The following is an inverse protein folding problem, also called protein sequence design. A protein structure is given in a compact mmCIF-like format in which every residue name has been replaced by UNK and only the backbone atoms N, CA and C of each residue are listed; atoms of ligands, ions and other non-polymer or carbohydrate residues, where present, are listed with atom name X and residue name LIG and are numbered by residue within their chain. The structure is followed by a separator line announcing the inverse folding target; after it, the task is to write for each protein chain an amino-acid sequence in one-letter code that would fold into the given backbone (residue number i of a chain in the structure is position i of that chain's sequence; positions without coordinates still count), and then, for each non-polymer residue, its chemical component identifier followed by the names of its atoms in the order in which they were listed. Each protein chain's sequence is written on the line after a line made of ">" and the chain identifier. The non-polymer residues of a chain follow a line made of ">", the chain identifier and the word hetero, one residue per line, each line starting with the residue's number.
data_IF_486487052602
#
_entry.id   IF_486487052602
#
_cell.length_a   1.000
_cell.length_b   1.000
_cell.length_c   1.000
_cell.angle_alpha   90.00
_cell.angle_beta   90.00
_cell.angle_gamma   90.00
#
_symmetry.space_group_name_H-M   'P 1'
#
loop_
_entity.id
_entity.type
_entity.pdbx_description
1 polymer ?
#
# COMPACT_ATOMS: atom_id res chain seq x y z
N UNK A 1 -17.65 -5.14 -23.89
CA UNK A 1 -16.68 -4.21 -24.07
C UNK A 1 -15.00 -5.15 -23.65
N UNK A 2 -13.75 -4.72 -23.77
CA UNK A 2 -12.99 -5.58 -23.16
C UNK A 2 -11.87 -4.31 -22.79
N UNK A 3 -11.24 -5.12 -21.51
CA UNK A 3 -10.33 -4.24 -20.63
C UNK A 3 -8.74 -4.77 -20.71
N UNK A 4 -7.65 -3.96 -20.36
CA UNK A 4 -6.35 -4.71 -20.03
C UNK A 4 -5.75 -4.33 -18.52
N UNK A 5 -5.69 -5.24 -17.88
CA UNK A 5 -5.02 -4.73 -16.72
C UNK A 5 -3.50 -5.11 -17.12
N UNK A 6 -2.57 -3.92 -16.63
CA UNK A 6 -0.79 -4.46 -17.03
C UNK A 6 -0.62 -4.34 -15.50
N UNK A 7 0.51 -4.95 -15.23
CA UNK A 7 1.43 -4.78 -13.82
C UNK A 7 2.95 -5.02 -13.99
N UNK A 8 3.88 -4.89 -13.30
CA UNK A 8 5.38 -5.43 -13.72
C UNK A 8 4.98 -6.86 -13.38
N UNK A 9 4.01 -7.36 -11.89
CA UNK A 9 4.17 -8.59 -11.63
C UNK A 9 2.72 -8.96 -11.11
N UNK A 10 2.47 -10.48 -11.25
CA UNK A 10 0.82 -11.05 -10.98
C UNK A 10 0.76 -10.11 -9.32
N UNK A 11 1.52 -10.58 -8.73
CA UNK A 11 1.01 -10.55 -7.24
C UNK A 11 0.39 -9.03 -6.87
N UNK A 12 0.79 -7.87 -7.57
CA UNK A 12 0.34 -6.44 -7.83
C UNK A 12 -0.81 -6.95 -7.86
N UNK A 13 -1.47 -7.36 -9.34
CA UNK A 13 -2.58 -7.47 -10.10
C UNK A 13 -3.35 -8.31 -8.81
N UNK A 14 -3.48 -9.24 -8.16
CA UNK A 14 -4.04 -10.28 -7.42
C UNK A 14 -4.46 -10.27 -6.09
N UNK A 15 -3.80 -8.80 -5.75
CA UNK A 15 -3.46 -7.98 -4.04
C UNK A 15 -4.27 -7.13 -4.02
N UNK A 16 -4.47 -6.04 -5.57
CA UNK A 16 -4.90 -4.40 -5.42
C UNK A 16 -6.00 -4.41 -5.99
N UNK A 17 -6.09 -5.37 -7.53
CA UNK A 17 -6.81 -5.06 -8.30
C UNK A 17 -8.49 -6.21 -8.78
N UNK A 18 -8.61 -7.16 -7.88
CA UNK A 18 -9.28 -8.03 -8.07
C UNK A 18 -10.91 -7.71 -7.69
N UNK A 19 -11.15 -6.71 -6.81
CA UNK A 19 -11.98 -6.21 -6.38
C UNK A 19 -12.95 -5.28 -7.69
N UNK A 20 -12.15 -4.67 -8.14
CA UNK A 20 -12.42 -3.92 -9.59
C UNK A 20 -12.66 -4.49 -10.62
N UNK A 21 -11.79 -5.56 -10.84
CA UNK A 21 -11.92 -6.40 -11.93
C UNK A 21 -13.19 -7.42 -12.04
N UNK A 22 -12.92 -8.04 -11.01
CA UNK A 22 -15.13 -8.01 -10.60
C UNK A 22 -15.95 -7.66 -11.09
N UNK A 23 -15.98 -6.43 -10.25
CA UNK A 23 -16.86 -5.22 -11.02
C UNK A 23 -16.98 -4.93 -12.32
N UNK A 24 -15.70 -4.58 -13.08
CA UNK A 24 -15.89 -4.95 -14.25
C UNK A 24 -16.68 -6.22 -15.34
N UNK A 25 -16.11 -7.07 -14.99
CA UNK A 25 -16.33 -8.51 -15.15
C UNK A 25 -18.29 -8.76 -15.53
N UNK A 26 -18.72 -8.21 -13.72
CA UNK A 26 -20.26 -8.03 -13.13
C UNK A 26 -20.96 -7.45 -14.13
N UNK A 27 -20.10 -5.87 -14.70
CA UNK A 27 -20.68 -4.78 -15.96
C UNK A 27 -20.61 -5.05 -17.65
N UNK A 28 -20.44 -6.82 -17.64
CA UNK A 28 -20.18 -7.32 -19.25
C UNK A 28 -18.75 -6.97 -19.35
N UNK A 29 -17.37 -6.59 -19.03
CA UNK A 29 -16.44 -6.71 -19.42
C UNK A 29 -15.69 -8.35 -20.00
N UNK A 30 -15.21 -8.15 -21.16
CA UNK A 30 -14.37 -8.99 -21.10
C UNK A 30 -12.68 -8.41 -20.32
N UNK A 31 -12.68 -8.95 -19.30
CA UNK A 31 -11.02 -8.46 -18.60
C UNK A 31 -9.74 -9.29 -18.87
N UNK A 32 -9.04 -8.81 -19.16
CA UNK A 32 -7.46 -9.52 -19.47
C UNK A 32 -6.18 -9.08 -18.89
N UNK A 33 -5.30 -9.81 -18.13
CA UNK A 33 -4.43 -9.35 -17.62
C UNK A 33 -2.60 -9.82 -18.39
N UNK A 34 -2.01 -8.84 -18.29
CA UNK A 34 -0.59 -8.85 -18.86
C UNK A 34 0.23 -8.82 -17.46
N UNK A 35 1.19 -9.62 -17.40
CA UNK A 35 1.73 -9.22 -16.30
C UNK A 35 3.29 -10.55 -16.10
N UNK A 36 4.32 -10.20 -15.22
CA UNK A 36 5.26 -11.32 -14.83
C UNK A 36 4.79 -12.63 -14.08
N UNK A 37 5.00 -13.30 -14.03
CA UNK A 37 4.16 -14.38 -12.48
C UNK A 37 5.50 -14.22 -11.90
N UNK A 38 5.10 -14.10 -10.65
CA UNK A 38 6.00 -14.27 -9.24
C UNK A 38 5.49 -15.07 -8.11
N UNK A 39 4.38 -15.78 -8.30
CA UNK A 39 3.83 -16.85 -7.58
C UNK A 39 4.32 -17.49 -6.66
N UNK A 40 6.22 -18.11 -6.91
CA UNK A 40 7.16 -18.41 -6.30
C UNK A 40 7.58 -17.58 -4.89
N UNK A 41 7.33 -16.25 -5.29
CA UNK A 41 7.86 -15.44 -4.13
C UNK A 41 6.60 -14.62 -3.35
N UNK A 42 5.43 -15.18 -3.96
CA UNK A 42 3.38 -14.59 -3.36
C UNK A 42 2.76 -15.22 -3.63
N UNK A 43 2.83 -16.05 -2.83
CA UNK A 43 1.54 -17.75 -2.64
C UNK A 43 0.10 -16.84 -2.36
N UNK A 44 -1.02 -17.52 -2.72
CA UNK A 44 -2.27 -17.65 -2.19
C UNK A 44 -3.23 -16.50 -2.59
N UNK A 45 -2.43 -16.03 -3.96
CA UNK A 45 -3.23 -14.43 -4.82
C UNK A 45 -4.08 -15.24 -6.16
N UNK A 46 -5.26 -15.46 -5.62
CA UNK A 46 -6.28 -16.02 -6.63
C UNK A 46 -6.59 -14.87 -7.92
N UNK A 47 -5.71 -14.67 -9.31
CA UNK A 47 -6.51 -14.49 -10.40
C UNK A 47 -7.36 -15.06 -11.69
N UNK A 48 -7.20 -16.38 -10.74
CA UNK A 48 -7.78 -17.23 -11.90
C UNK A 48 -9.53 -16.89 -12.45
N UNK A 49 -10.10 -15.73 -11.70
CA UNK A 49 -11.60 -15.31 -12.36
C UNK A 49 -10.83 -14.20 -13.81
N UNK A 50 -9.75 -14.06 -13.65
CA UNK A 50 -9.46 -12.90 -15.08
C UNK A 50 -9.51 -14.11 -16.49
N UNK A 51 -10.39 -13.27 -17.51
CA UNK A 51 -10.87 -13.79 -18.36
C UNK A 51 -9.66 -14.45 -19.29
N UNK A 52 -8.81 -13.55 -19.37
CA UNK A 52 -7.27 -13.74 -20.38
C UNK A 52 -6.06 -13.70 -19.60
N UNK A 53 -5.33 -14.38 -19.39
CA UNK A 53 -3.90 -13.84 -18.56
C UNK A 53 -2.68 -14.15 -19.66
N UNK A 54 -2.19 -12.85 -20.21
CA UNK A 54 -0.55 -13.09 -20.61
C UNK A 54 0.49 -12.78 -20.24
N UNK A 55 1.40 -14.09 -20.06
CA UNK A 55 2.82 -13.78 -19.56
C UNK A 55 3.47 -12.64 -20.14
N UNK A 56 3.79 -11.92 -19.81
CA UNK A 56 4.59 -10.45 -20.34
C UNK A 56 6.14 -10.15 -19.70
N UNK A 57 7.81 -10.31 -19.91
CA UNK A 57 8.65 -10.17 -19.35
C UNK A 57 9.07 -9.26 -18.73
N UNK A 58 8.61 -8.51 -17.92
CA UNK A 58 8.57 -7.07 -17.32
C UNK A 58 9.61 -7.16 -15.97
N UNK A 59 10.47 -6.31 -15.85
CA UNK A 59 11.20 -5.98 -15.11
C UNK A 59 10.74 -4.67 -14.10
N UNK A 60 11.40 -4.53 -12.54
CA UNK A 60 11.00 -3.74 -12.09
C UNK A 60 12.58 -2.81 -12.43
N UNK A 61 13.71 -3.49 -12.81
CA UNK A 61 14.77 -1.87 -13.18
C UNK A 61 14.20 -1.70 -14.53
N UNK A 62 14.63 -0.36 -14.78
CA UNK A 62 14.92 0.46 -16.17
C UNK A 62 15.74 0.09 -17.18
N UNK A 63 16.69 -0.54 -16.47
CA UNK A 63 18.10 -1.17 -17.50
C UNK A 63 17.84 -2.19 -17.41
N UNK A 64 16.60 -3.25 -17.66
CA UNK A 64 17.07 -4.54 -18.19
C UNK A 64 16.19 -4.56 -19.18
N UNK A 65 16.88 -5.49 -20.32
CA UNK A 65 16.80 -5.60 -21.86
C UNK A 65 15.71 -6.14 -21.60
N UNK A 66 15.10 -6.99 -20.80
CA UNK A 66 13.76 -7.91 -20.82
C UNK A 66 12.77 -6.98 -21.16
N UNK A 67 12.81 -5.66 -20.52
CA UNK A 67 11.73 -4.56 -20.98
C UNK A 67 11.29 -4.00 -22.56
N UNK A 68 12.49 -4.28 -22.89
CA UNK A 68 12.42 -4.14 -24.56
C UNK A 68 11.47 -5.70 -25.63
N UNK A 69 11.84 -6.83 -24.55
CA UNK A 69 11.07 -8.10 -25.28
C UNK A 69 9.81 -7.64 -24.56
N UNK A 70 9.33 -6.87 -23.22
CA UNK A 70 8.00 -6.74 -22.77
C UNK A 70 7.75 -6.33 -23.53
N UNK A 71 7.24 -4.63 -23.88
CA UNK A 71 7.48 -4.15 -25.36
C UNK A 71 6.71 -4.61 -26.65
N UNK A 72 7.41 -5.23 -27.10
CA UNK A 72 7.09 -5.88 -28.15
C UNK A 72 5.95 -6.81 -28.25
N UNK A 73 6.23 -7.40 -26.90
CA UNK A 73 5.14 -8.69 -26.48
C UNK A 73 3.77 -7.88 -26.33
N UNK A 74 3.79 -7.13 -25.40
CA UNK A 74 2.40 -6.23 -24.94
C UNK A 74 1.85 -5.78 -26.03
N UNK A 75 2.86 -4.79 -26.84
CA UNK A 75 1.84 -4.35 -27.83
C UNK A 75 1.59 -4.81 -29.17
N UNK A 76 1.70 -6.64 -29.16
CA UNK A 76 1.34 -7.72 -30.39
C UNK A 76 -0.18 -7.41 -29.50
N UNK A 77 0.03 -7.99 -28.28
CA UNK A 77 -1.24 -8.35 -27.48
C UNK A 77 -2.26 -7.20 -27.40
N UNK A 78 -1.95 -5.75 -27.83
CA UNK A 78 -2.99 -4.87 -27.47
C UNK A 78 -3.85 -4.92 -29.10
N UNK A 79 -2.19 -4.76 -29.90
CA UNK A 79 -3.02 -4.70 -31.48
C UNK A 79 -3.59 -5.69 -32.22
N UNK A 80 -3.77 -6.79 -31.57
CA UNK A 80 -4.52 -8.12 -31.77
C UNK A 80 -5.74 -8.10 -31.39
N UNK A 81 -5.96 -7.17 -29.84
CA UNK A 81 -7.38 -7.63 -29.28
C UNK A 81 -8.71 -6.62 -29.22
N UNK A 82 -8.01 -5.27 -29.58
CA UNK A 82 -8.88 -3.84 -30.41
C UNK A 82 -9.07 -3.64 -28.41
N UNK A 83 -8.89 -3.64 -27.46
CA UNK A 83 -9.41 -2.74 -25.90
C UNK A 83 -9.92 -1.86 -26.07
N UNK A 84 -11.15 -1.36 -25.09
CA UNK A 84 -11.54 -0.25 -24.67
C UNK A 84 -11.04 0.50 -24.01
N UNK A 85 -10.50 -0.28 -23.30
CA UNK A 85 -9.79 0.34 -21.79
C UNK A 85 -8.50 -0.40 -22.00
N UNK A 86 -7.55 0.74 -21.59
CA UNK A 86 -5.50 0.04 -21.05
C UNK A 86 -5.60 0.39 -19.53
N UNK A 87 -5.52 -0.57 -18.54
CA UNK A 87 -5.68 -0.10 -17.26
C UNK A 87 -4.11 -0.17 -16.74
N UNK A 88 -3.06 0.47 -16.53
CA UNK A 88 -2.08 0.57 -16.11
C UNK A 88 -1.68 0.33 -15.03
N UNK A 89 -0.80 -0.33 -14.38
CA UNK A 89 -0.07 0.17 -12.92
C UNK A 89 1.53 -0.78 -12.92
N UNK A 90 1.92 -0.41 -11.66
CA UNK A 90 3.21 0.13 -11.11
C UNK A 90 4.35 0.75 -11.91
N UNK A 91 5.41 1.14 -11.57
CA UNK A 91 5.96 2.33 -12.29
C UNK A 91 6.47 1.70 -14.09
N UNK A 92 7.24 0.55 -13.62
CA UNK A 92 7.59 0.20 -15.50
C UNK A 92 6.44 -0.58 -16.23
N UNK A 93 5.98 -0.93 -15.68
CA UNK A 93 4.49 -1.58 -16.12
C UNK A 93 3.93 -0.50 -17.33
N UNK A 94 3.60 0.88 -16.63
CA UNK A 94 2.85 1.89 -16.73
C UNK A 94 3.57 2.36 -18.03
N UNK A 95 5.28 2.54 -17.98
CA UNK A 95 6.04 2.89 -18.74
C UNK A 95 5.75 2.12 -20.07
N UNK A 96 5.98 0.77 -19.89
CA UNK A 96 5.41 0.22 -21.25
C UNK A 96 4.41 -0.66 -21.40
N UNK A 97 3.22 -0.42 -20.87
CA UNK A 97 2.42 -0.13 -21.43
C UNK A 97 1.62 1.25 -21.82
N UNK A 98 2.05 2.03 -21.39
CA UNK A 98 1.94 3.54 -22.30
C UNK A 98 2.47 3.79 -23.18
N UNK A 99 3.75 3.53 -23.68
CA UNK A 99 4.27 3.64 -24.99
C UNK A 99 3.37 2.41 -26.15
N UNK A 100 3.49 0.88 -25.54
CA UNK A 100 3.22 0.01 -26.07
C UNK A 100 1.26 0.57 -27.03
N UNK A 101 0.67 1.25 -26.07
CA UNK A 101 -0.34 1.99 -26.27
C UNK A 101 -1.04 2.80 -27.37
N UNK A 102 0.41 3.37 -27.39
CA UNK A 102 0.33 4.94 -28.28
C UNK A 102 -0.79 4.96 -29.78
N UNK A 103 -0.62 3.55 -30.19
CA UNK A 103 -1.30 3.40 -31.41
C UNK A 103 -2.81 2.82 -31.26
N UNK A 104 -3.16 2.17 -30.44
CA UNK A 104 -4.56 1.76 -30.00
C UNK A 104 -5.33 2.98 -29.31
N UNK A 105 -4.50 3.97 -28.79
CA UNK A 105 -4.96 4.80 -28.29
C UNK A 105 -5.38 6.00 -28.88
N UNK A 106 -4.39 6.10 -30.69
CA UNK A 106 -5.03 6.87 -31.81
C UNK A 106 -6.24 5.93 -32.08
N UNK A 107 -6.84 4.95 -32.21
CA UNK A 107 -7.66 4.29 -32.65
C UNK A 107 -9.08 4.58 -31.59
N UNK A 108 -9.25 5.12 -30.52
CA UNK A 108 -9.94 5.19 -29.51
C UNK A 108 -9.91 4.77 -28.40
N UNK A 109 -8.81 3.81 -27.80
CA UNK A 109 -8.68 3.43 -26.90
C UNK A 109 -8.25 3.83 -25.37
N UNK A 110 -8.73 3.60 -24.33
CA UNK A 110 -8.71 5.20 -23.22
C UNK A 110 -7.33 4.08 -22.62
N UNK A 111 -6.60 4.87 -21.98
CA UNK A 111 -5.45 4.61 -21.57
C UNK A 111 -5.67 5.44 -19.86
N UNK A 112 -6.00 4.13 -18.89
CA UNK A 112 -5.40 4.63 -17.41
C UNK A 112 -4.28 4.56 -16.85
N UNK A 113 -3.99 5.15 -15.94
CA UNK A 113 -2.93 4.63 -15.06
C UNK A 113 -2.88 4.98 -13.80
N UNK A 114 -2.75 4.20 -12.75
CA UNK A 114 -2.77 4.22 -11.42
C UNK A 114 -1.64 3.96 -10.64
N UNK A 115 -1.41 5.69 -10.10
CA UNK A 115 0.14 5.63 -9.39
C UNK A 115 -0.03 5.42 -8.58
N UNK A 116 0.62 4.04 -7.96
CA UNK A 116 0.99 3.91 -6.37
C UNK A 116 1.87 4.34 -5.48
N UNK A 117 2.71 5.73 -5.90
CA UNK A 117 3.42 6.41 -5.38
C UNK A 117 4.36 6.76 -6.42
N UNK A 118 4.83 7.72 -6.72
CA UNK A 118 5.65 8.40 -7.51
C UNK A 118 7.12 8.34 -7.03
N UNK A 119 8.16 8.24 -7.50
CA UNK A 119 9.52 7.71 -7.18
C UNK A 119 9.97 9.34 -6.76
N UNK A 120 9.70 10.62 -6.76
CA UNK A 120 10.09 12.04 -6.93
C UNK A 120 9.25 12.46 -5.76
N UNK A 121 9.00 11.97 -4.48
CA UNK A 121 8.37 12.50 -3.58
C UNK A 121 8.99 13.81 -2.84
N UNK A 122 8.38 14.62 -1.87
CA UNK A 122 9.04 15.53 -0.79
C UNK A 122 10.22 14.26 0.10
N UNK A 123 11.55 14.83 -0.28
CA UNK A 123 12.51 14.41 0.30
C UNK A 123 12.84 12.89 -0.25
N UNK A 124 12.81 12.65 -1.38
CA UNK A 124 13.55 11.77 -2.35
C UNK A 124 14.93 12.16 -2.54
N UNK A 125 15.63 11.43 -3.16
CA UNK A 125 17.16 11.48 -3.51
C UNK A 125 16.88 12.21 -5.04
N UNK A 126 17.57 13.31 -4.93
CA UNK A 126 17.87 14.32 -5.87
C UNK A 126 17.96 13.67 -7.60
N UNK A 127 18.14 12.28 -7.35
CA UNK A 127 18.63 11.11 -8.62
C UNK A 127 17.26 10.83 -9.25
N UNK A 128 16.21 10.51 -7.88
CA UNK A 128 14.66 10.30 -8.72
C UNK A 128 14.20 11.48 -9.23
N UNK A 129 13.98 12.31 -8.59
CA UNK A 129 13.56 13.96 -9.33
C UNK A 129 14.39 13.36 -11.01
N UNK A 130 15.27 13.53 -11.55
CA UNK A 130 15.86 13.52 -12.62
C UNK A 130 15.84 12.82 -12.98
N UNK A 131 15.52 11.39 -12.75
CA UNK A 131 15.06 10.39 -13.61
C UNK A 131 13.69 10.10 -13.91
N UNK A 132 13.15 9.85 -12.88
CA UNK A 132 11.39 9.84 -12.98
C UNK A 132 10.88 10.54 -13.16
N UNK A 133 10.98 11.55 -12.67
CA UNK A 133 10.20 12.71 -13.14
C UNK A 133 9.90 12.96 -14.47
N UNK A 134 10.86 13.69 -15.24
CA UNK A 134 10.66 13.84 -16.55
C UNK A 134 9.61 12.56 -17.47
N UNK A 135 10.37 11.18 -17.24
CA UNK A 135 9.56 10.30 -17.80
C UNK A 135 7.72 10.54 -17.25
N UNK A 136 7.17 10.26 -16.25
CA UNK A 136 5.77 10.54 -15.89
C UNK A 136 5.85 11.82 -16.55
N UNK A 137 6.15 13.02 -16.46
CA UNK A 137 5.37 14.27 -16.84
C UNK A 137 5.43 13.87 -18.20
N UNK A 138 6.43 13.55 -19.75
CA UNK A 138 6.04 13.21 -20.73
C UNK A 138 5.12 12.18 -20.65
N UNK A 139 4.87 11.30 -20.22
CA UNK A 139 3.99 9.49 -20.41
C UNK A 139 2.89 10.28 -19.87
N UNK A 140 2.60 11.30 -19.56
CA UNK A 140 1.27 11.77 -18.65
C UNK A 140 0.53 12.33 -20.23
N UNK A 141 1.18 12.54 -21.47
CA UNK A 141 0.41 13.02 -22.50
C UNK A 141 -0.52 12.09 -23.29
N UNK A 142 0.21 10.43 -22.86
CA UNK A 142 -0.46 9.46 -23.51
C UNK A 142 -1.09 9.00 -22.81
N UNK A 143 -1.94 9.58 -21.76
CA UNK A 143 -2.50 8.93 -20.45
C UNK A 143 -4.12 9.76 -21.00
N UNK A 144 -4.69 9.62 -20.94
CA UNK A 144 -6.60 9.71 -20.39
C UNK A 144 -6.99 10.22 -19.43
N UNK A 145 -6.65 9.04 -17.98
CA UNK A 145 -6.79 9.28 -16.63
C UNK A 145 -5.44 9.21 -15.59
N UNK A 146 -4.60 10.04 -14.97
CA UNK A 146 -4.02 9.62 -14.33
C UNK A 146 -4.66 9.32 -13.18
N UNK A 147 -4.40 8.62 -12.45
CA UNK A 147 -5.35 8.39 -11.16
C UNK A 147 -3.82 8.24 -9.90
N UNK A 148 -4.17 8.96 -8.96
CA UNK A 148 -3.01 8.90 -7.72
C UNK A 148 -3.69 8.32 -6.49
N UNK A 149 -2.93 8.14 -5.72
CA UNK A 149 -3.59 7.34 -4.24
C UNK A 149 -3.84 8.02 -2.98
N UNK A 150 -2.66 9.44 -3.13
CA UNK A 150 -2.22 10.03 -2.03
C UNK A 150 -1.93 11.60 -2.11
N UNK A 151 -2.53 12.28 -1.61
CA UNK A 151 -2.25 14.27 -2.11
C UNK A 151 -1.17 14.00 -2.49
N UNK A 152 -0.03 13.71 -1.95
CA UNK A 152 1.42 14.71 -2.36
C UNK A 152 1.73 14.30 -4.01
N UNK A 153 1.11 13.32 -4.46
CA UNK A 153 1.19 13.13 -5.92
C UNK A 153 0.49 13.61 -6.41
N UNK A 154 -1.23 13.37 -5.83
CA UNK A 154 -2.14 14.07 -7.01
C UNK A 154 -1.68 15.89 -6.90
N UNK A 155 -1.12 16.59 -5.62
CA UNK A 155 -0.90 18.01 -5.78
C UNK A 155 0.54 17.96 -6.73
N UNK A 156 1.48 17.15 -6.59
CA UNK A 156 2.11 17.04 -7.45
C UNK A 156 2.23 17.18 -8.99
N UNK A 157 1.23 16.14 -9.12
CA UNK A 157 0.67 15.72 -10.87
C UNK A 157 0.11 17.81 -11.28
N UNK A 158 -0.54 18.09 -10.36
CA UNK A 158 -1.75 19.13 -10.74
C UNK A 158 -0.60 20.83 -10.90
N UNK A 159 0.57 21.01 -9.65
CA UNK A 159 1.83 21.71 -9.47
C UNK A 159 2.50 21.83 -11.12
N UNK A 160 2.90 20.76 -11.27
CA UNK A 160 3.82 20.54 -12.29
C UNK A 160 2.92 20.37 -13.64
N UNK A 161 1.95 20.73 -13.88
CA UNK A 161 0.82 20.50 -14.86
C UNK A 161 1.28 19.32 -15.55
N UNK A 162 0.84 18.26 -15.41
CA UNK A 162 1.00 16.94 -16.20
C UNK A 162 -0.18 16.80 -16.91
N UNK A 163 -0.11 16.51 -18.49
CA UNK A 163 -0.67 16.37 -19.53
C UNK A 163 -1.73 15.20 -19.26
N UNK A 164 -1.58 14.62 -18.76
CA UNK A 164 -3.43 13.81 -19.01
C UNK A 164 -4.20 14.35 -18.90
N UNK A 165 -5.68 13.63 -19.74
CA UNK A 165 -6.44 14.44 -20.12
C UNK A 165 -7.41 14.17 -18.78
N UNK A 166 -7.23 13.55 -18.14
CA UNK A 166 -7.96 14.29 -16.18
C UNK A 166 -6.98 13.82 -15.71
N UNK A 167 -6.91 13.88 -14.10
CA UNK A 167 -6.22 13.70 -13.36
C UNK A 167 -7.17 13.45 -12.08
N UNK A 168 -7.12 12.36 -11.09
CA UNK A 168 -7.74 11.88 -10.26
C UNK A 168 -6.93 11.35 -8.77
N UNK A 169 -7.80 11.80 -7.99
CA UNK A 169 -7.25 11.12 -6.42
C UNK A 169 -8.70 10.23 -5.77
N UNK A 170 -7.71 9.42 -6.12
CA UNK A 170 -8.63 7.86 -4.99
C UNK A 170 -8.33 7.23 -4.01
N UNK A 171 -9.06 6.83 -3.01
CA UNK A 171 -8.73 6.77 -1.41
C UNK A 171 -7.55 5.58 -1.13
N UNK A 172 -6.32 4.64 -1.99
CA UNK A 172 -6.07 4.21 -2.24
C UNK A 172 -6.65 2.90 -3.15
N UNK A 173 -6.14 1.65 -2.91
CA UNK A 173 -6.63 0.15 -3.55
C UNK A 173 -8.35 -0.69 -2.75
N UNK A 174 -8.48 -0.02 -1.56
CA UNK A 174 -9.54 -0.51 -0.96
C UNK A 174 -8.98 -1.34 0.27
N UNK A 175 -9.92 -1.77 1.46
CA UNK A 175 -9.39 -2.71 2.62
C UNK A 175 -11.10 -3.10 2.33
N UNK A 176 -11.05 -4.63 3.20
CA UNK A 176 -12.04 -5.21 2.95
C UNK A 176 -12.42 -4.67 5.05
N UNK A 177 -13.39 -3.91 4.83
CA UNK A 177 -13.79 -3.67 6.67
C UNK A 177 -14.90 -5.17 6.90
N UNK A 178 -15.03 -6.00 6.53
CA UNK A 178 -15.62 -6.87 6.92
C UNK A 178 -15.05 -7.66 7.65
N UNK A 179 -13.18 -8.00 7.07
CA UNK A 179 -12.40 -8.66 7.30
C UNK A 179 -11.72 -7.91 8.91
N UNK A 180 -11.82 -6.47 8.82
CA UNK A 180 -10.43 -5.87 9.35
C UNK A 180 -11.70 -4.54 10.25
N UNK A 181 -12.19 -5.21 11.39
CA UNK A 181 -13.23 -4.50 12.31
C UNK A 181 -13.05 -4.69 13.86
N UNK A 182 -13.33 -3.96 14.68
CA UNK A 182 -13.05 -3.76 15.67
C UNK A 182 -13.79 -4.97 16.70
N UNK A 183 -13.32 -5.16 17.53
CA UNK A 183 -13.46 -6.59 18.55
C UNK A 183 -13.77 -5.91 20.18
N UNK A 184 -14.64 -6.43 20.57
CA UNK A 184 -15.08 -6.64 21.99
C UNK A 184 -14.43 -6.78 22.87
N UNK A 185 -13.76 -5.96 23.69
CA UNK A 185 -12.69 -6.43 25.15
C UNK A 185 -12.29 -7.30 25.16
N UNK A 186 -13.65 -8.32 25.61
CA UNK A 186 -13.24 -9.79 25.80
C UNK A 186 -12.89 -10.87 24.52
N UNK A 187 -13.39 -10.22 23.53
CA UNK A 187 -12.46 -10.68 22.69
C UNK A 187 -11.49 -10.65 21.99
N UNK A 188 -10.53 -9.50 22.13
CA UNK A 188 -9.53 -9.21 22.68
C UNK A 188 -8.79 -10.11 23.36
N UNK A 189 -9.02 -9.81 25.13
CA UNK A 189 -8.81 -11.06 25.70
C UNK A 189 -8.69 -12.17 25.46
N UNK A 190 -9.32 -13.15 25.03
CA UNK A 190 -9.69 -14.40 24.16
C UNK A 190 -8.28 -14.73 23.01
N UNK A 191 -8.53 -13.43 22.67
CA UNK A 191 -7.32 -13.37 21.28
C UNK A 191 -5.72 -13.54 21.86
N UNK A 192 -5.24 -12.69 23.04
CA UNK A 192 -4.56 -12.89 23.96
C UNK A 192 -4.17 -14.13 23.94
N UNK A 193 -5.27 -14.45 25.28
CA UNK A 193 -4.51 -16.28 25.84
C UNK A 193 -4.16 -17.22 24.47
N UNK A 194 -5.23 -16.31 23.50
CA UNK A 194 -4.99 -17.98 22.12
C UNK A 194 -3.33 -17.50 21.82
N UNK A 195 -3.02 -16.27 21.51
CA UNK A 195 -1.48 -16.34 21.41
C UNK A 195 -0.80 -16.34 22.02
N UNK A 196 -0.99 -16.29 23.51
CA UNK A 196 0.02 -16.15 24.54
C UNK A 196 0.50 -15.32 25.12
N UNK A 197 -0.41 -14.16 25.31
CA UNK A 197 -0.26 -12.66 25.28
C UNK A 197 -0.97 -12.64 26.62
N UNK A 198 -0.26 -12.18 27.81
CA UNK A 198 -0.71 -11.54 28.84
C UNK A 198 -1.81 -10.05 28.62
N UNK A 199 -2.99 -9.64 29.33
CA UNK A 199 -4.21 -8.52 29.62
C UNK A 199 -2.93 -7.35 30.36
N UNK A 200 -2.09 -7.75 30.62
CA UNK A 200 -1.04 -6.71 31.35
C UNK A 200 0.35 -6.08 30.29
N UNK A 201 0.11 -6.88 29.00
CA UNK A 201 1.28 -6.94 28.05
C UNK A 201 1.11 -5.55 27.01
N UNK A 202 1.62 -4.60 27.16
CA UNK A 202 1.35 -3.27 25.73
C UNK A 202 2.04 -4.01 24.50
N UNK A 203 1.38 -4.34 23.25
CA UNK A 203 1.50 -4.96 22.28
C UNK A 203 1.23 -3.87 21.55
N UNK A 204 2.31 -3.79 20.46
CA UNK A 204 2.54 -2.54 19.47
C UNK A 204 3.07 -3.37 18.22
N UNK A 205 2.02 -3.03 17.00
CA UNK A 205 2.60 -4.00 15.96
C UNK A 205 2.58 -3.26 15.05
N UNK A 206 3.26 -3.41 14.20
CA UNK A 206 3.75 -3.30 12.51
C UNK A 206 3.64 -4.47 11.20
N UNK A 207 2.94 -4.65 10.84
CA UNK A 207 2.73 -5.26 9.68
C UNK A 207 3.72 -4.79 8.25
N UNK A 208 4.58 -5.22 8.04
CA UNK A 208 5.82 -4.94 7.29
C UNK A 208 6.84 -6.18 6.76
N UNK A 209 7.21 -6.07 5.50
CA UNK A 209 8.46 -6.78 5.17
C UNK A 209 9.68 -6.14 5.55
N UNK A 210 10.42 -7.10 5.98
CA UNK A 210 11.98 -6.17 6.48
C UNK A 210 12.66 -6.16 5.15
N UNK A 211 12.71 -4.59 5.53
CA UNK A 211 13.48 -3.68 4.48
C UNK A 211 13.85 -2.17 4.47
N UNK A 212 14.74 -1.64 4.02
CA UNK A 212 15.54 -0.45 4.48
C UNK A 212 14.11 0.47 4.48
N UNK A 213 13.22 0.44 3.52
CA UNK A 213 11.90 1.37 3.08
C UNK A 213 11.33 1.37 4.38
N UNK A 214 11.08 0.43 4.94
CA UNK A 214 10.30 0.05 6.10
C UNK A 214 11.01 0.43 7.52
N UNK A 215 11.85 0.52 7.59
CA UNK A 215 12.89 1.46 8.90
C UNK A 215 12.88 0.67 10.40
N UNK A 216 12.71 -0.68 10.26
CA UNK A 216 12.40 -1.44 11.56
C UNK A 216 13.40 -0.97 12.69
N UNK A 217 14.75 -0.72 12.22
CA UNK A 217 15.38 -0.07 13.32
C UNK A 217 15.46 0.75 14.13
N UNK A 218 14.13 1.74 13.80
CA UNK A 218 13.69 3.17 13.75
C UNK A 218 12.84 2.22 15.27
N UNK A 219 11.92 1.31 15.22
CA UNK A 219 11.35 0.73 16.33
C UNK A 219 12.27 -0.09 17.65
N UNK A 220 13.30 -0.49 16.92
CA UNK A 220 14.13 -0.86 17.90
C UNK A 220 14.98 -0.11 19.23
N UNK A 221 15.22 1.02 18.30
CA UNK A 221 15.49 2.25 19.66
C UNK A 221 14.55 2.81 20.18
N UNK A 222 12.84 3.01 19.87
CA UNK A 222 12.04 3.26 20.04
C UNK A 222 11.20 2.36 21.55
N UNK A 223 11.40 1.23 21.40
CA UNK A 223 11.28 0.15 22.22
C UNK A 223 12.61 -0.20 22.91
N UNK A 224 13.61 0.50 22.96
CA UNK A 224 14.60 0.37 24.47
C UNK A 224 14.15 1.70 24.71
N UNK A 225 14.02 2.70 24.62
CA UNK A 225 13.63 4.00 25.23
C UNK A 225 12.50 3.54 26.34
N UNK A 226 11.76 2.85 25.50
CA UNK A 226 9.85 2.59 26.42
C UNK A 226 10.43 1.35 27.41
N UNK A 227 11.48 0.09 27.14
CA UNK A 227 12.00 -0.30 28.36
C UNK A 227 12.29 0.27 29.64
N UNK A 228 12.48 1.28 29.68
CA UNK A 228 13.40 2.11 30.80
C UNK A 228 12.54 2.44 31.44
N UNK A 229 11.36 2.54 31.12
CA UNK A 229 9.91 2.77 31.63
C UNK A 229 8.84 1.60 32.28
N UNK A 230 8.86 0.55 31.69
CA UNK A 230 7.82 -0.74 31.42
C UNK A 230 8.28 -2.12 30.90
N UNK A 231 8.22 -3.06 31.45
CA UNK A 231 9.04 -4.44 30.85
C UNK A 231 8.45 -5.18 30.25
N UNK A 232 6.94 -4.21 29.89
CA UNK A 232 5.65 -5.26 29.54
C UNK A 232 5.16 -4.79 28.11
N UNK A 233 6.30 -3.23 27.51
CA UNK A 233 6.19 -3.44 25.86
C UNK A 233 6.31 -4.59 24.90
N UNK A 234 6.11 -5.27 24.26
CA UNK A 234 5.81 -6.24 23.02
C UNK A 234 5.90 -5.65 21.33
N UNK A 235 6.90 -6.01 21.03
CA UNK A 235 6.71 -5.43 19.61
C UNK A 235 6.45 -6.64 18.76
N UNK A 236 4.97 -6.74 18.11
CA UNK A 236 5.14 -7.69 17.21
C UNK A 236 5.25 -6.83 15.33
N UNK A 237 5.86 -7.91 14.51
CA UNK A 237 6.75 -7.59 13.66
C UNK A 237 6.34 -9.14 12.26
N UNK A 238 4.62 -8.72 11.78
CA UNK A 238 4.50 -10.27 10.73
C UNK A 238 5.12 -9.24 9.72
N UNK A 239 5.34 -10.36 8.85
CA UNK A 239 6.46 -9.78 7.42
C UNK A 239 7.41 -11.07 6.56
N UNK A 240 7.41 -10.65 5.16
CA UNK A 240 8.68 -11.56 4.86
C UNK A 240 10.01 -11.22 5.27
N UNK A 241 10.38 -12.75 5.91
CA UNK A 241 11.70 -12.65 6.63
C UNK A 241 13.31 -12.72 6.04
N UNK A 242 12.81 -12.88 4.79
CA UNK A 242 14.31 -13.35 3.82
C UNK A 242 15.16 -12.30 3.85
N UNK A 243 14.71 -11.17 4.33
CA UNK A 243 16.25 -10.11 5.25
C UNK A 243 15.83 -9.45 6.31
N UNK A 244 15.62 -10.18 7.09
CA UNK A 244 15.28 -9.96 8.40
C UNK A 244 16.46 -9.99 9.39
N UNK A 245 17.90 -11.02 9.30
CA UNK A 245 18.56 -11.16 9.79
C UNK A 245 19.38 -9.85 9.84
N UNK A 246 20.02 -8.53 9.21
CA UNK A 246 20.21 -7.82 9.79
C UNK A 246 19.70 -7.16 10.97
N UNK A 247 18.40 -6.91 11.08
CA UNK A 247 17.60 -6.15 12.24
C UNK A 247 17.53 -7.58 13.30
N UNK A 248 17.53 -8.48 13.38
CA UNK A 248 17.88 -9.59 14.43
C UNK A 248 18.77 -8.99 15.08
N UNK A 249 19.92 -9.05 14.29
CA UNK A 249 21.68 -8.90 15.07
C UNK A 249 21.44 -7.29 15.91
N UNK A 250 20.74 -6.23 14.60
CA UNK A 250 20.84 -5.34 15.43
C UNK A 250 19.94 -5.14 16.95
N UNK A 251 18.74 -5.50 17.00
CA UNK A 251 17.53 -5.60 17.90
C UNK A 251 18.75 -6.51 18.98
N UNK A 252 19.22 -7.52 19.08
CA UNK A 252 19.73 -7.91 20.25
C UNK A 252 20.90 -7.40 20.41
N UNK A 253 22.03 -6.60 19.69
CA UNK A 253 23.17 -5.50 19.57
C UNK A 253 22.41 -4.78 20.95
N UNK A 254 21.75 -4.33 20.46
CA UNK A 254 21.04 -2.87 21.74
C UNK A 254 20.16 -3.27 22.79
N UNK A 255 20.03 -4.92 22.80
CA UNK A 255 19.58 -5.62 23.93
C UNK A 255 18.00 -5.78 24.17
N UNK A 256 17.09 -5.59 23.36
CA UNK A 256 15.64 -5.30 23.17
C UNK A 256 15.34 -6.84 22.34
N UNK A 257 16.16 -7.74 22.07
CA UNK A 257 14.98 -8.47 21.25
C UNK A 257 14.42 -9.63 21.94
N UNK A 258 14.18 -9.91 23.28
CA UNK A 258 13.52 -10.50 24.17
C UNK A 258 11.97 -10.04 23.96
N UNK A 259 11.83 -8.77 23.55
CA UNK A 259 10.52 -8.04 23.89
C UNK A 259 10.07 -7.79 22.09
N UNK A 260 10.80 -8.43 20.97
CA UNK A 260 10.17 -8.18 19.73
C UNK A 260 10.40 -9.47 18.97
N UNK A 261 8.92 -9.64 18.72
CA UNK A 261 8.49 -11.21 17.97
C UNK A 261 8.58 -10.98 16.44
N UNK A 262 9.22 -11.69 15.33
CA UNK A 262 9.94 -11.64 14.55
C UNK A 262 8.28 -12.39 13.83
N UNK A 263 7.64 -12.62 13.17
CA UNK A 263 6.21 -13.69 12.94
C UNK A 263 6.30 -14.32 11.98
N UNK A 264 7.00 -13.49 10.90
CA UNK A 264 7.12 -14.14 9.39
C UNK A 264 5.95 -13.58 8.51
N UNK A 265 5.41 -14.24 7.81
CA UNK A 265 4.56 -13.87 6.31
C UNK A 265 3.55 -14.48 7.30
N UNK A 266 2.29 -14.08 7.60
CA UNK A 266 0.78 -14.24 8.51
C UNK A 266 -0.36 -13.91 7.63
N UNK A 267 -1.63 -15.00 7.61
CA UNK A 267 -2.72 -15.09 6.76
C UNK A 267 -3.61 -14.35 7.97
N UNK A 268 -3.09 -14.03 9.39
CA UNK A 268 -4.14 -13.91 10.56
C UNK A 268 -3.82 -12.38 10.91
N UNK A 269 -3.56 -12.06 10.03
CA UNK A 269 -2.73 -9.99 10.32
C UNK A 269 -4.64 -9.21 11.09
N UNK A 270 -5.24 -9.71 10.77
CA UNK A 270 -6.60 -9.24 11.40
C UNK A 270 -6.43 -9.42 13.11
N UNK A 271 -6.05 -10.68 13.28
CA UNK A 271 -6.67 -11.02 15.00
C UNK A 271 -5.28 -10.65 15.50
N UNK A 272 -3.91 -10.43 15.09
CA UNK A 272 -2.66 -9.63 15.13
C UNK A 272 -2.96 -8.74 15.79
N UNK A 273 -3.57 -7.74 14.79
CA UNK A 273 -3.83 -6.37 15.26
C UNK A 273 -5.12 -6.51 15.78
N UNK A 274 -6.33 -6.61 15.89
CA UNK A 274 -7.27 -6.44 17.25
C UNK A 274 -6.84 -6.88 18.56
N UNK A 275 -5.56 -8.07 18.52
CA UNK A 275 -5.29 -8.11 19.86
C UNK A 275 -3.94 -7.13 20.41
N UNK A 276 -3.51 -6.23 19.59
CA UNK A 276 -2.64 -5.17 19.94
C UNK A 276 -3.44 -3.83 20.58
N UNK A 277 -2.59 -2.91 21.31
CA UNK A 277 -2.82 -1.70 21.64
C UNK A 277 -2.87 -0.62 21.09
N UNK A 278 -1.58 -0.77 19.62
CA UNK A 278 -1.07 0.29 18.64
C UNK A 278 -0.49 -0.38 17.82
N UNK A 279 -0.92 0.38 16.45
CA UNK A 279 0.01 0.12 15.50
C UNK A 279 0.69 1.22 14.99
N UNK A 280 2.02 0.53 14.50
CA UNK A 280 3.07 1.74 14.29
C UNK A 280 3.31 2.07 13.00
N UNK A 281 4.09 2.65 11.87
CA UNK A 281 4.84 3.02 11.19
C UNK A 281 6.09 3.64 10.93
N UNK A 282 7.31 2.77 10.62
CA UNK A 282 8.55 3.69 11.05
C UNK A 282 8.99 3.80 9.20
N UNK A 283 8.06 3.53 8.54
CA UNK A 283 8.46 3.57 6.78
C UNK A 283 9.11 5.03 6.90
N UNK A 284 9.93 5.41 5.68
CA UNK A 284 10.90 6.12 5.32
C UNK A 284 10.14 7.06 3.77
N UNK A 285 8.88 6.18 3.64
CA UNK A 285 7.80 6.71 2.36
C UNK A 285 7.07 5.76 1.91
N UNK A 286 5.54 5.84 1.73
CA UNK A 286 4.37 4.83 1.67
C UNK A 286 3.81 5.63 0.02
N UNK A 287 3.39 4.79 -0.68
CA UNK A 287 1.89 5.53 -1.38
C UNK A 287 0.60 5.81 -0.42
N UNK A 288 0.29 4.32 -0.47
CA UNK A 288 -1.20 5.14 0.94
C UNK A 288 -0.95 3.34 1.62
N UNK A 289 -0.32 3.63 2.77
CA UNK A 289 0.11 2.07 3.25
C UNK A 289 -1.20 1.57 4.24
N UNK A 290 -2.01 0.17 3.28
CA UNK A 290 -2.68 -0.15 3.99
C UNK A 290 -2.90 -0.70 5.06
N UNK A 291 -1.91 -1.73 5.77
CA UNK A 291 -1.57 -1.53 7.15
C UNK A 291 -2.08 -0.73 8.34
N UNK A 292 -1.93 0.02 7.81
CA UNK A 292 -2.57 1.66 8.52
C UNK A 292 -4.21 1.54 8.55
N UNK A 293 -4.55 1.96 7.49
CA UNK A 293 -5.87 1.36 6.64
C UNK A 293 -6.76 0.54 7.97
N UNK A 294 -5.92 -1.01 7.62
CA UNK A 294 -6.44 -1.81 8.69
C UNK A 294 -6.14 -1.48 10.29
N UNK A 295 -5.22 -0.94 10.53
CA UNK A 295 -5.39 -0.56 11.72
C UNK A 295 -6.67 0.67 12.29
N UNK A 296 -6.80 1.36 11.41
CA UNK A 296 -7.48 2.27 11.47
C UNK A 296 -9.33 1.62 11.62
N UNK A 297 -9.71 0.36 10.65
CA UNK A 297 -10.51 -0.48 10.42
C UNK A 297 -10.47 -1.17 11.79
N UNK A 298 -10.01 -1.61 12.27
CA UNK A 298 -9.56 -1.95 13.95
C UNK A 298 -10.02 -1.46 14.82
N UNK A 299 -10.10 -0.41 14.70
CA UNK A 299 -9.87 1.33 14.95
C UNK A 299 -8.79 0.98 16.53
N UNK A 300 -7.39 0.95 15.96
CA UNK A 300 -5.70 1.11 16.98
C UNK A 300 -5.62 2.19 16.65
N UNK A 301 -5.17 3.12 17.89
CA UNK A 301 -4.33 4.24 17.73
C UNK A 301 -3.24 3.90 16.72
N UNK A 302 -2.90 4.72 16.55
CA UNK A 302 -1.52 4.94 14.76
C UNK A 302 -0.83 6.05 15.78
N UNK A 303 0.80 5.60 15.78
CA UNK A 303 1.84 6.30 15.80
C UNK A 303 2.33 6.05 14.49
N UNK A 304 3.06 6.63 13.58
CA UNK A 304 3.59 6.65 12.23
C UNK A 304 4.82 8.04 12.20
N UNK A 305 5.57 7.45 11.05
CA UNK A 305 6.36 8.61 10.38
C UNK A 305 5.88 9.55 9.50
N UNK A 306 6.51 11.12 9.88
CA UNK A 306 5.77 11.93 8.94
C UNK A 306 6.29 11.89 7.68
N UNK A 307 5.21 11.16 6.44
CA UNK A 307 6.13 11.48 5.82
C UNK A 307 4.59 10.60 4.21
N UNK A 308 5.09 11.13 3.17
CA UNK A 308 3.90 10.73 2.06
C UNK A 308 2.89 9.59 2.58
N UNK A 309 2.05 9.30 2.07
CA UNK A 309 0.71 8.48 2.43
C UNK A 309 0.52 8.17 3.88
N UNK A 310 1.60 8.08 4.96
CA UNK A 310 1.33 7.90 6.25
C UNK A 310 0.34 9.44 6.59
N UNK A 311 0.59 10.84 6.37
CA UNK A 311 0.00 11.90 6.39
C UNK A 311 -1.40 11.34 6.24
N UNK A 312 -1.57 10.92 4.99
CA UNK A 312 -3.16 11.03 4.53
C UNK A 312 -3.88 10.18 5.41
N UNK A 313 -3.26 9.51 6.02
CA UNK A 313 -4.35 8.47 7.20
C UNK A 313 -4.33 9.29 8.66
N UNK A 314 -3.12 9.78 8.87
CA UNK A 314 -2.86 9.95 10.26
C UNK A 314 -3.02 11.57 10.33
N UNK A 315 -4.03 12.15 11.15
CA UNK A 315 -3.59 13.56 11.39
C UNK A 315 -3.34 13.40 13.28
N UNK A 316 -2.27 14.21 12.78
CA UNK A 316 -1.37 14.54 14.31
C UNK A 316 -2.48 14.92 15.44
N UNK A 317 -2.17 14.07 16.65
CA UNK A 317 -3.56 14.48 17.37
C UNK A 317 -5.08 14.41 17.51
N UNK A 318 -5.61 14.12 16.85
CA UNK A 318 -6.68 13.72 16.08
C UNK A 318 -7.44 12.16 15.87
N UNK A 319 -6.57 11.58 14.95
CA UNK A 319 -6.64 10.08 14.94
C UNK A 319 -5.63 8.98 15.21
N UNK A 320 -4.16 9.68 15.97
CA UNK A 320 -3.18 9.33 16.10
C UNK A 320 -1.96 10.58 16.00
N UNK A 321 -0.44 9.77 16.07
CA UNK A 321 0.28 10.49 16.11
C UNK A 321 1.24 10.54 15.31
N UNK A 322 2.00 11.53 14.65
CA UNK A 322 2.49 11.75 13.30
C UNK A 322 3.99 11.91 14.10
N UNK A 323 5.10 11.53 13.47
CA UNK A 323 6.57 11.79 14.09
C UNK A 323 7.68 12.04 13.37
N UNK A 324 8.92 13.02 13.65
CA UNK A 324 9.58 13.04 12.40
C UNK A 324 10.33 11.94 11.89
N UNK A 325 10.37 11.61 10.79
CA UNK A 325 11.49 10.41 10.41
C UNK A 325 13.02 10.16 10.92
N UNK A 326 13.41 9.07 11.68
CA UNK A 326 14.30 8.74 12.24
C UNK A 326 14.51 9.22 14.08
N UNK A 327 13.32 9.78 14.21
CA UNK A 327 13.19 10.73 15.52
C UNK A 327 12.08 9.35 16.56
N UNK A 328 13.05 8.74 17.00
CA UNK A 328 13.04 7.29 17.88
C UNK A 328 12.30 7.83 19.63
N UNK A 329 13.26 8.73 19.53
CA UNK A 329 12.44 9.48 21.34
C UNK A 329 10.95 10.24 20.57
N UNK A 330 10.87 11.03 20.02
CA UNK A 330 9.65 11.58 19.45
C UNK A 330 8.15 10.46 19.18
N UNK A 331 9.02 8.99 18.63
CA UNK A 331 7.97 7.99 18.32
C UNK A 331 7.18 7.23 19.93
N UNK A 332 8.72 7.10 20.94
CA UNK A 332 8.57 6.52 22.17
C UNK A 332 7.29 7.76 23.09
N UNK A 333 7.93 9.16 22.70
CA UNK A 333 6.77 9.92 23.46
C UNK A 333 5.16 10.05 23.33
N UNK A 334 5.55 9.91 21.93
CA UNK A 334 3.70 9.62 21.28
C UNK A 334 3.27 8.17 21.95
N UNK A 335 4.27 7.09 21.87
CA UNK A 335 3.28 5.90 22.29
C UNK A 335 2.90 5.94 23.85
N UNK A 336 4.16 6.74 24.83
CA UNK A 336 3.97 7.03 25.84
C UNK A 336 2.24 7.81 26.66
N UNK A 337 2.39 9.08 25.20
CA UNK A 337 0.81 9.63 25.48
C UNK A 337 -0.23 8.69 25.46
N UNK A 338 -0.08 7.62 24.34
CA UNK A 338 -1.24 6.47 23.97
C UNK A 338 -1.67 5.84 25.40
N UNK A 339 -0.29 5.20 26.01
CA UNK A 339 -0.18 4.13 27.03
C UNK A 339 -0.78 4.85 28.59
N UNK A 340 -0.41 6.45 28.29
CA UNK A 340 -0.86 6.93 29.59
C UNK A 340 -1.96 7.29 30.26
N UNK A 341 -3.01 7.16 29.24
CA UNK A 341 -4.60 8.23 28.57
C UNK A 341 -5.23 6.81 27.81
N UNK A 342 -5.87 5.93 28.27
CA UNK A 342 -6.77 5.30 27.79
C UNK A 342 -8.00 5.87 27.07
N UNK A 343 -8.45 7.28 27.43
CA UNK A 343 -9.40 8.23 27.12
C UNK A 343 -8.77 8.75 25.68
N UNK A 344 -7.49 9.38 25.32
CA UNK A 344 -7.12 9.22 24.26
C UNK A 344 -7.15 7.87 23.03
N UNK A 345 -6.61 6.94 23.52
CA UNK A 345 -6.65 5.92 22.71
C UNK A 345 -8.11 5.68 22.02
N UNK A 346 -9.08 5.47 23.32
CA UNK A 346 -10.66 5.71 22.61
C UNK A 346 -10.80 6.74 21.88
N UNK A 347 -10.49 8.09 21.72
CA UNK A 347 -10.58 9.18 21.18
C UNK A 347 -10.03 8.62 19.42
N UNK A 348 -8.96 8.31 19.44
CA UNK A 348 -8.77 7.84 18.31
C UNK A 348 -9.07 6.70 17.50
N UNK A 349 -9.22 5.72 18.53
CA UNK A 349 -10.15 4.58 17.95
C UNK A 349 -11.35 5.00 17.37
N UNK A 350 -12.71 5.99 17.90
CA UNK A 350 -13.45 6.45 17.55
C UNK A 350 -13.14 7.70 16.14
N UNK A 351 -12.29 8.02 16.20
CA UNK A 351 -12.03 8.83 14.63
C UNK A 351 -11.45 8.14 13.58
N UNK A 352 -10.55 6.98 13.96
CA UNK A 352 -10.08 5.88 12.97
C UNK A 352 -11.42 5.33 12.28
N UNK A 353 -12.57 4.62 13.06
CA UNK A 353 -13.84 4.00 12.79
C UNK A 353 -14.74 5.39 11.38
N UNK A 354 -14.59 6.70 12.20
CA UNK A 354 -15.24 7.49 11.13
C UNK A 354 -14.36 7.51 9.78
N UNK A 355 -13.18 7.47 9.57
CA UNK A 355 -12.17 7.70 9.10
C UNK A 355 -12.13 7.02 7.62
N UNK A 356 -12.30 5.66 8.43
CA UNK A 356 -11.83 4.48 7.68
C UNK A 356 -12.62 4.39 6.81
N UNK A 357 -13.80 4.88 6.49
CA UNK A 357 -14.81 4.15 5.43
C UNK A 357 -14.59 4.39 4.22
N UNK A 358 -14.32 5.62 3.97
CA UNK A 358 -13.18 6.10 2.82
C UNK A 358 -13.02 5.62 2.00
N UNK A 359 -11.87 4.29 2.16
CA UNK A 359 -10.82 3.70 2.15
C UNK A 359 -11.36 2.18 2.31
N UNK A 360 -12.32 2.08 2.23
CA UNK A 360 -13.29 0.77 1.97
C UNK A 360 -13.11 -0.09 0.50
N UNK A 361 -13.22 -0.89 0.48
CA UNK A 361 -13.48 -1.07 -1.12
C UNK A 361 -14.40 -1.37 -1.87
N UNK A 362 -15.71 -1.30 -1.55
CA UNK A 362 -16.77 -0.65 -1.99
C UNK A 362 -16.32 0.93 -2.48
N UNK A 363 -16.23 1.86 -1.47
CA UNK A 363 -16.19 3.24 -1.90
C UNK A 363 -14.72 3.40 -2.96
N UNK A 364 -13.97 2.75 -2.99
CA UNK A 364 -12.84 2.94 -4.17
C UNK A 364 -13.37 2.33 -4.91
N UNK A 365 -14.14 1.09 -5.04
CA UNK A 365 -14.56 0.71 -6.53
C UNK A 365 -15.60 1.70 -6.87
N UNK A 366 -17.04 2.55 -6.04
CA UNK A 366 -17.51 3.67 -6.27
C UNK A 366 -17.17 4.40 -7.26
N UNK A 367 -15.49 4.90 -6.43
CA UNK A 367 -15.00 6.39 -6.96
C UNK A 367 -14.21 5.90 -8.28
N UNK A 368 -13.70 4.65 -8.93
CA UNK A 368 -13.21 3.77 -10.08
C UNK A 368 -14.24 3.66 -10.95
N UNK A 369 -15.32 3.50 -10.61
CA UNK A 369 -16.45 3.38 -11.46
C UNK A 369 -17.10 4.81 -12.45
N UNK A 370 -16.94 5.81 -11.28
CA UNK A 370 -17.66 6.71 -11.38
C UNK A 370 -16.12 7.72 -12.32
N UNK A 371 -14.98 6.95 -12.09
CA UNK A 371 -13.80 7.29 -12.80
C UNK A 371 -14.11 6.82 -14.75
N UNK A 372 -14.46 5.54 -14.65
CA UNK A 372 -14.76 4.78 -16.13
C UNK A 372 -15.96 5.13 -16.71
N UNK A 373 -17.08 5.91 -15.74
CA UNK A 373 -18.01 6.86 -16.46
C UNK A 373 -17.84 7.90 -17.20
N UNK A 374 -16.78 8.66 -16.29
CA UNK A 374 -16.27 9.67 -16.84
C UNK A 374 -15.21 9.92 -18.00
N UNK A 375 -14.98 9.06 -18.51
CA UNK A 375 -14.38 8.15 -19.69
C UNK A 375 -15.55 7.96 -20.43
N UNK A 376 -16.63 7.52 -20.45
CA UNK A 376 -17.20 6.87 -21.47
C UNK A 376 -16.71 5.60 -21.94
N UNK A 377 -16.95 4.98 -20.91
CA UNK A 377 -16.20 3.79 -20.59
C UNK A 377 -17.51 3.00 -19.92
N UNK A 378 -18.65 3.32 -19.45
CA UNK A 378 -19.67 2.96 -18.68
C UNK A 378 -20.78 3.33 -18.46
#
# INVERSE_FOLDING_TARGET
>A
MKALFTATVKSHIGQFHMPFIKELQARGYEVHAAYKDNSNQKQGLDTSTIDKIYEVPFSRSPYSPSNIKAYFALKKIIDENSYDVIHCNTPMGAVITRLAALGARKRGTKVVYTAHGFHFYKGAPRINKILFYPVEKILSSCTDALITINSEDYNAALDHNFKAKKIYHVNGVGVDLSRFHSVSPDKKSALREQYGYSDDDFIMIYPADFCERKNQNMLFDMLKILLEHNKNFKLLLPGATDKSQPYVEYAKSIGVFDNVEILGYRNDISNLVALSDISLSSSRQEGLPINLIEAMAIGNPIVATDVRGNNDLVKNGINGFTVPLNDSAAMADAVMKIYNSPQLALDFKNQNAKEVKKYSVESVIDDMVGIYKDLLLL
#
